data_IF_190445414203
#
_entry.id   IF_190445414203
#
_cell.length_a   1.000
_cell.length_b   1.000
_cell.length_c   1.000
_cell.angle_alpha   90.00
_cell.angle_beta   90.00
_cell.angle_gamma   90.00
#
_symmetry.space_group_name_H-M   'P 1'
#
loop_
_entity.id
_entity.type
_entity.pdbx_description
1 polymer ?
#
# COMPACT_ATOMS: atom_id res chain seq x y z
N UNK A 1 16.41 -9.66 18.92
CA UNK A 1 17.14 -8.83 18.48
C UNK A 1 16.21 -8.09 17.74
N UNK A 2 15.37 -6.97 17.90
CA UNK A 2 14.93 -6.68 16.60
C UNK A 2 15.50 -6.13 15.57
N UNK A 3 15.40 -6.62 14.49
CA UNK A 3 16.05 -5.98 13.26
C UNK A 3 16.19 -5.24 12.91
N UNK A 4 17.19 -4.15 12.74
CA UNK A 4 16.92 -2.53 12.37
C UNK A 4 16.95 -2.18 11.13
N UNK A 5 15.84 -1.87 11.07
CA UNK A 5 15.48 -1.92 9.10
C UNK A 5 16.10 -0.85 8.89
N UNK A 6 17.21 -0.83 7.95
CA UNK A 6 17.98 -0.11 7.56
C UNK A 6 17.38 0.83 6.33
N UNK A 7 16.05 0.45 5.98
CA UNK A 7 15.52 0.87 4.92
C UNK A 7 14.91 1.55 4.93
N UNK A 8 13.99 1.85 6.02
CA UNK A 8 13.52 3.05 6.80
C UNK A 8 13.27 4.44 6.53
N UNK A 9 14.62 5.08 6.69
CA UNK A 9 14.82 6.39 6.52
C UNK A 9 14.29 6.81 4.97
N UNK A 10 14.90 5.68 4.07
CA UNK A 10 14.29 6.22 2.82
C UNK A 10 12.68 5.56 2.59
N UNK A 11 12.03 5.53 3.25
CA UNK A 11 10.44 5.39 2.90
C UNK A 11 9.90 6.44 3.83
N UNK A 12 10.30 7.06 4.69
CA UNK A 12 10.07 8.49 5.82
C UNK A 12 10.36 9.49 4.57
N UNK A 13 11.70 9.88 3.96
CA UNK A 13 11.81 10.53 2.70
C UNK A 13 10.75 11.10 2.09
N UNK A 14 9.85 10.14 1.69
CA UNK A 14 8.84 9.93 0.71
C UNK A 14 7.27 10.65 1.27
N UNK A 15 7.23 10.72 2.45
CA UNK A 15 6.32 11.25 3.44
C UNK A 15 5.55 12.67 2.42
N UNK A 16 4.47 12.40 1.77
CA UNK A 16 3.80 13.79 0.97
C UNK A 16 4.31 13.73 -0.36
N UNK A 17 5.06 12.97 -0.42
CA UNK A 17 5.23 12.60 -2.10
C UNK A 17 4.22 12.07 -2.71
N UNK A 18 3.80 12.96 -3.75
CA UNK A 18 3.07 12.25 -5.03
C UNK A 18 3.86 12.43 -6.66
N UNK A 19 4.05 11.06 -7.22
CA UNK A 19 4.52 10.93 -8.26
C UNK A 19 3.68 10.44 -9.76
N UNK A 20 3.98 11.34 -10.84
CA UNK A 20 3.05 11.05 -11.77
C UNK A 20 3.70 9.79 -12.64
N UNK A 21 3.01 8.93 -12.55
CA UNK A 21 3.17 7.54 -13.19
C UNK A 21 3.25 7.33 -14.58
N UNK A 22 1.89 7.68 -14.91
CA UNK A 22 0.93 7.65 -16.61
C UNK A 22 1.05 9.02 -16.67
N UNK A 23 1.10 10.19 -17.69
CA UNK A 23 0.37 11.37 -17.86
C UNK A 23 -0.95 11.08 -18.72
N UNK A 24 -0.81 10.15 -19.65
CA UNK A 24 -1.76 10.24 -20.79
C UNK A 24 -2.74 9.39 -19.92
N UNK A 25 -2.91 8.49 -18.98
CA UNK A 25 -3.96 7.93 -18.26
C UNK A 25 -4.11 8.48 -16.91
N UNK A 26 -3.48 9.39 -16.56
CA UNK A 26 -3.37 10.19 -15.31
C UNK A 26 -2.74 9.41 -14.23
N UNK A 27 -2.05 9.06 -14.34
CA UNK A 27 -1.88 7.75 -13.41
C UNK A 27 -0.93 8.62 -12.20
N UNK A 28 -1.14 8.40 -10.71
CA UNK A 28 -0.25 9.12 -9.65
C UNK A 28 0.04 8.04 -8.71
N UNK A 29 0.98 8.01 -8.19
CA UNK A 29 1.35 7.63 -6.33
C UNK A 29 1.26 8.36 -5.36
N UNK A 30 0.92 8.19 -4.43
CA UNK A 30 0.46 9.14 -3.16
C UNK A 30 1.23 8.33 -1.83
N UNK A 31 2.11 8.88 -1.13
CA UNK A 31 3.03 8.45 0.16
C UNK A 31 2.72 9.02 1.49
N UNK A 32 1.90 8.65 2.22
CA UNK A 32 1.82 8.64 3.40
C UNK A 32 2.15 8.33 4.52
N UNK A 33 3.32 8.37 5.12
CA UNK A 33 4.75 7.81 6.08
C UNK A 33 5.15 8.57 7.36
N UNK A 34 4.73 8.36 7.95
CA UNK A 34 5.31 8.74 9.44
C UNK A 34 5.59 7.99 10.34
N UNK A 35 6.93 8.14 11.34
CA UNK A 35 7.09 7.66 12.16
C UNK A 35 6.12 7.36 13.23
N UNK A 36 5.84 5.92 14.10
CA UNK A 36 4.92 6.06 15.11
C UNK A 36 5.21 5.43 15.88
N UNK A 37 6.42 5.51 16.90
CA UNK A 37 6.92 4.59 17.98
C UNK A 37 6.31 3.59 18.92
N UNK A 38 5.28 3.84 18.85
CA UNK A 38 4.11 3.46 19.77
C UNK A 38 3.33 1.97 18.89
N UNK A 39 3.44 1.97 17.54
CA UNK A 39 2.98 0.73 16.55
C UNK A 39 3.98 -0.18 16.54
N UNK A 40 3.47 -1.46 16.06
CA UNK A 40 4.51 -2.39 16.61
C UNK A 40 5.90 -2.47 15.58
N UNK A 41 5.48 -1.60 14.10
CA UNK A 41 6.63 -1.82 13.08
C UNK A 41 7.24 -0.10 13.41
N UNK A 42 6.64 0.76 14.44
CA UNK A 42 7.29 1.74 14.44
C UNK A 42 7.14 2.47 13.64
N UNK A 43 6.03 2.86 12.76
CA UNK A 43 5.61 3.68 11.32
C UNK A 43 4.05 3.20 11.07
N UNK A 44 3.33 4.25 10.57
CA UNK A 44 2.10 4.13 9.92
C UNK A 44 2.61 4.73 8.75
N UNK A 45 2.15 4.17 7.84
CA UNK A 45 1.94 4.03 6.07
C UNK A 45 0.88 3.93 5.17
N UNK A 46 0.87 5.09 4.41
CA UNK A 46 -0.18 4.78 3.26
C UNK A 46 0.41 5.03 1.70
N UNK A 47 0.54 4.02 0.96
CA UNK A 47 0.74 4.08 -0.59
C UNK A 47 -0.27 3.71 -1.51
N UNK A 48 -0.48 4.58 -2.39
CA UNK A 48 -1.73 4.11 -3.00
C UNK A 48 -1.15 4.84 -4.29
N UNK A 49 -1.44 4.52 -5.57
CA UNK A 49 -1.97 4.42 -6.80
C UNK A 49 -3.45 4.95 -7.08
N UNK A 50 -3.54 6.23 -7.83
CA UNK A 50 -4.85 6.73 -8.43
C UNK A 50 -4.92 6.60 -9.73
N UNK A 51 -5.90 7.12 -10.21
CA UNK A 51 -6.51 7.24 -11.17
C UNK A 51 -6.20 9.21 -11.60
N UNK A 52 -6.97 9.32 -12.76
CA UNK A 52 -7.30 11.24 -13.30
C UNK A 52 -8.65 11.36 -12.06
N UNK A 53 -9.19 11.22 -11.67
CA UNK A 53 -10.57 11.25 -10.75
C UNK A 53 -9.98 11.28 -8.96
N UNK A 54 -8.92 10.83 -9.02
CA UNK A 54 -8.04 10.78 -7.48
C UNK A 54 -8.97 9.58 -7.01
N UNK A 55 -9.20 8.68 -7.35
CA UNK A 55 -9.87 6.87 -7.32
C UNK A 55 -8.91 6.37 -6.87
N UNK A 56 -8.61 5.80 -6.06
CA UNK A 56 -7.51 4.77 -5.73
C UNK A 56 -7.83 3.69 -5.94
N UNK A 57 -7.36 3.50 -7.13
CA UNK A 57 -6.95 1.95 -7.96
C UNK A 57 -6.40 1.18 -6.91
N UNK A 58 -5.41 1.31 -6.41
CA UNK A 58 -4.97 0.20 -5.15
C UNK A 58 -4.28 0.74 -4.03
N UNK A 59 -4.11 0.38 -3.20
CA UNK A 59 -2.66 0.80 -1.51
C UNK A 59 -2.60 -0.60 -0.85
N UNK A 60 -1.57 -0.11 -0.72
CA UNK A 60 -0.86 -0.33 0.74
C UNK A 60 -1.05 0.36 2.08
N UNK A 61 -1.89 -0.36 3.48
CA UNK A 61 -1.84 0.65 4.05
C UNK A 61 -1.59 0.02 5.73
N UNK A 62 -1.28 0.81 6.61
CA UNK A 62 -1.75 0.05 7.86
C UNK A 62 -2.60 1.19 9.03
N UNK A 63 -3.20 1.91 8.31
CA UNK A 63 -3.39 2.98 9.37
C UNK A 63 -4.44 2.86 9.78
N UNK A 64 -5.32 1.38 9.74
CA UNK A 64 -6.51 1.21 10.11
C UNK A 64 -6.56 -0.73 10.39
N UNK A 65 -7.29 -0.87 11.01
CA UNK A 65 -7.71 -2.37 11.14
C UNK A 65 -8.46 -3.23 9.84
N UNK A 66 -8.39 -3.94 9.88
CA UNK A 66 -9.10 -4.68 8.52
C UNK A 66 -9.63 -6.43 9.29
N UNK A 67 -10.99 -7.24 8.85
CA UNK A 67 -11.08 -8.31 8.98
C UNK A 67 -11.39 -9.20 7.94
N UNK A 68 -10.34 -10.05 7.52
CA UNK A 68 -9.99 -10.88 6.64
C UNK A 68 -10.03 -12.31 6.69
N UNK A 69 -10.58 -13.51 5.90
CA UNK A 69 -10.98 -14.78 6.12
C UNK A 69 -12.14 -15.40 6.96
N UNK A 70 -12.95 -14.62 7.41
CA UNK A 70 -14.20 -15.09 7.91
C UNK A 70 -14.74 -15.89 7.09
N UNK A 71 -15.63 -16.92 7.58
CA UNK A 71 -17.07 -17.73 7.19
C UNK A 71 -17.64 -18.77 8.26
N UNK A 72 -18.60 -19.18 7.67
CA UNK A 72 -19.95 -19.73 8.61
C UNK A 72 -19.09 -21.00 9.75
N UNK A 73 -18.74 -20.67 11.01
CA UNK A 73 -17.99 -21.17 12.07
C UNK A 73 -16.75 -20.78 12.26
N UNK A 74 -15.87 -19.69 11.47
CA UNK A 74 -14.84 -19.78 11.15
C UNK A 74 -14.26 -18.19 11.81
N UNK A 75 -13.81 -17.44 12.92
CA UNK A 75 -14.18 -16.07 13.32
C UNK A 75 -12.84 -15.38 11.97
N UNK A 76 -13.31 -14.27 11.89
CA UNK A 76 -12.19 -13.56 11.36
C UNK A 76 -11.03 -13.29 12.04
N UNK A 77 -9.92 -13.13 11.23
CA UNK A 77 -8.57 -12.38 11.05
C UNK A 77 -8.40 -11.36 11.17
N UNK A 78 -7.59 -10.39 12.25
CA UNK A 78 -7.30 -8.98 12.36
C UNK A 78 -6.27 -8.62 11.93
N UNK A 79 -5.89 -7.90 10.74
CA UNK A 79 -4.83 -7.35 10.96
C UNK A 79 -4.55 -5.63 10.44
N UNK A 80 -3.58 -5.45 11.16
CA UNK A 80 -3.09 -3.89 10.62
C UNK A 80 -3.06 -3.75 9.34
N UNK A 81 -1.74 -4.27 9.13
CA UNK A 81 -0.95 -4.31 7.73
C UNK A 81 -1.69 -5.28 6.36
N UNK A 82 -2.18 -4.02 5.54
CA UNK A 82 -2.79 -4.80 4.73
C UNK A 82 -2.62 -3.79 3.22
N UNK A 83 -3.48 -4.33 2.16
CA UNK A 83 -3.25 -3.68 0.85
C UNK A 83 -4.54 -4.26 0.09
N UNK A 84 -5.00 -3.21 -0.52
CA UNK A 84 -6.28 -3.05 -1.38
C UNK A 84 -5.89 -3.44 -2.98
N UNK A 85 -6.65 -4.16 -3.48
CA UNK A 85 -6.90 -4.21 -4.65
C UNK A 85 -7.52 -3.50 -5.72
N UNK A 86 -8.84 -2.96 -5.18
CA UNK A 86 -9.65 -1.40 -6.06
C UNK A 86 -9.86 -0.84 -4.65
N UNK A 87 -11.07 0.59 -4.83
CA UNK A 87 -11.61 0.88 -3.98
C UNK A 87 -12.55 0.48 -3.67
N UNK A 88 -13.05 -1.15 -4.05
CA UNK A 88 -14.64 -1.86 -3.51
C UNK A 88 -13.84 -3.13 -2.84
N UNK A 89 -12.17 -3.34 -2.79
CA UNK A 89 -11.51 -4.43 -2.09
C UNK A 89 -11.91 -3.94 -0.47
N UNK A 90 -12.02 -4.83 0.58
CA UNK A 90 -12.06 -4.94 2.00
C UNK A 90 -11.11 -4.94 2.36
N UNK A 91 -9.66 -5.25 1.49
CA UNK A 91 -8.44 -5.22 1.89
C UNK A 91 -8.41 -6.88 2.31
N UNK A 92 -6.86 -7.48 2.33
CA UNK A 92 -6.01 -8.28 2.38
C UNK A 92 -5.17 -8.41 3.25
N UNK A 93 -4.95 -8.91 4.04
CA UNK A 93 -3.20 -8.91 4.89
C UNK A 93 -1.92 -9.44 3.84
N UNK A 94 -0.91 -8.52 4.39
CA UNK A 94 0.33 -7.87 4.30
C UNK A 94 1.08 -7.84 5.46
N UNK A 95 2.75 -9.08 4.79
CA UNK A 95 3.03 -9.67 5.36
C UNK A 95 3.94 -8.77 5.84
N UNK A 96 4.27 -7.00 6.03
CA UNK A 96 4.88 -6.22 6.57
C UNK A 96 6.51 -6.67 7.25
N UNK A 97 7.61 -7.13 6.18
CA UNK A 97 8.91 -7.75 6.46
C UNK A 97 10.14 -5.96 7.04
N UNK A 98 10.11 -4.96 5.85
CA UNK A 98 10.55 -4.01 6.08
C UNK A 98 10.24 -3.08 5.24
N UNK A 99 10.45 -1.94 5.28
CA UNK A 99 9.97 -0.59 4.30
C UNK A 99 10.50 -0.94 2.89
N UNK A 100 11.78 -1.38 2.81
CA UNK A 100 12.54 -1.50 1.31
C UNK A 100 11.44 -2.51 0.37
N UNK A 101 10.95 -3.82 1.40
CA UNK A 101 10.10 -4.92 0.67
C UNK A 101 8.44 -4.01 0.68
N UNK A 102 8.08 -3.56 1.13
CA UNK A 102 6.80 -2.46 1.41
C UNK A 102 7.54 -2.05 -0.21
N UNK A 103 8.09 -0.61 -0.20
CA UNK A 103 8.93 -0.25 -1.70
C UNK A 103 8.34 -1.01 -2.52
N UNK A 104 9.24 -1.89 -2.33
CA UNK A 104 9.45 -2.79 -4.09
C UNK A 104 8.06 -3.70 -4.01
N UNK A 105 7.46 -4.45 -3.36
CA UNK A 105 5.89 -5.06 -3.22
C UNK A 105 5.09 -3.62 -3.68
N UNK A 106 4.45 -2.56 -3.41
CA UNK A 106 3.80 -1.58 -3.84
C UNK A 106 4.29 -1.23 -5.62
N UNK A 107 5.70 -0.60 -5.60
CA UNK A 107 5.93 -0.38 -7.35
C UNK A 107 5.70 -1.71 -7.96
N UNK A 108 5.39 -2.72 -7.53
CA UNK A 108 5.47 -4.24 -8.44
C UNK A 108 4.11 -3.79 -8.78
N UNK A 109 3.14 -3.59 -7.86
CA UNK A 109 1.93 -4.04 -8.00
C UNK A 109 1.34 -2.18 -8.64
N UNK A 110 1.97 -1.40 -8.46
CA UNK A 110 1.94 -0.42 -9.65
C UNK A 110 1.78 -0.71 -10.88
N UNK A 111 3.21 -1.43 -11.62
CA UNK A 111 3.71 -1.67 -12.86
C UNK A 111 2.32 -2.41 -13.33
N UNK A 112 1.79 -4.01 -12.51
CA UNK A 112 1.18 -4.63 -12.67
C UNK A 112 -0.08 -4.00 -13.48
N UNK A 113 -0.74 -3.00 -12.26
CA UNK A 113 -1.83 -2.11 -12.91
C UNK A 113 -1.67 -1.31 -13.97
N UNK A 114 -0.65 -0.45 -14.29
CA UNK A 114 -0.18 0.63 -15.55
C UNK A 114 -0.51 -0.26 -16.29
N UNK A 115 0.48 -1.56 -16.74
CA UNK A 115 0.29 -2.60 -17.58
C UNK A 115 -1.05 -3.13 -18.32
N UNK A 116 -1.85 -3.37 -17.10
CA UNK A 116 -3.36 -3.74 -17.17
C UNK A 116 -3.89 -2.30 -18.35
N UNK A 117 -4.27 -1.37 -17.32
CA UNK A 117 -5.03 -0.60 -17.92
C UNK A 117 -4.49 0.40 -19.40
N UNK A 118 -2.77 0.14 -19.64
CA UNK A 118 -2.48 0.27 -20.96
C UNK A 118 -2.93 -0.65 -21.82
N UNK A 119 -3.18 -2.10 -21.30
CA UNK A 119 -3.63 -2.79 -22.32
C UNK A 119 -4.71 -2.87 -22.44
N UNK A 120 -6.35 -1.96 -21.74
CA UNK A 120 -7.40 -2.02 -21.82
C UNK A 120 -7.78 -0.72 -23.15
N UNK A 121 -6.64 0.08 -23.44
CA UNK A 121 -6.63 1.29 -24.11
C UNK A 121 -6.40 0.73 -26.01
N UNK A 122 -6.49 -0.36 -26.22
CA UNK A 122 -6.06 -0.59 -27.24
C UNK A 122 -7.26 -1.78 -27.72
#
# INVERSE_FOLDING_TARGET
>A
MKNTDHTLENLLILDGDRIIIDELLGLWVKFDVKRVPTRIQGIRYSLSLHDKHNTRIMGFDNSHEIEYGGKKGVAPSRTYDHWHFDAKDEGRPYEYTNAGNLLEDFWKEVDKRVLALQGEEK
#
